data_IF_807227931501
#
_entry.id   IF_807227931501
#
_cell.length_a   1.000
_cell.length_b   1.000
_cell.length_c   1.000
_cell.angle_alpha   90.00
_cell.angle_beta   90.00
_cell.angle_gamma   90.00
#
_symmetry.space_group_name_H-M   'P 1'
#
loop_
_entity.id
_entity.type
_entity.pdbx_description
1 polymer ?
#
# COMPACT_ATOMS: atom_id res chain seq x y z
N UNK A 1 13.36 10.82 0.86
CA UNK A 1 13.27 9.57 1.93
C UNK A 1 13.91 8.75 0.59
N UNK A 2 15.19 8.10 1.02
CA UNK A 2 15.74 7.23 -0.36
C UNK A 2 15.07 5.84 -0.11
N UNK A 3 15.25 4.98 -1.25
CA UNK A 3 13.95 3.45 -1.30
C UNK A 3 14.51 3.31 -0.08
N UNK A 4 14.06 2.47 1.05
CA UNK A 4 14.09 1.69 2.10
C UNK A 4 14.79 0.60 1.44
N UNK A 5 15.90 0.08 2.63
CA UNK A 5 16.23 -1.49 2.21
C UNK A 5 15.51 -2.14 3.03
N UNK A 6 15.77 -3.73 3.17
CA UNK A 6 14.78 -4.41 4.17
C UNK A 6 14.53 -3.87 5.59
N UNK A 7 13.88 -4.24 6.08
CA UNK A 7 13.22 -3.76 7.23
C UNK A 7 13.12 -1.89 7.23
N UNK A 8 13.75 -1.52 6.35
CA UNK A 8 13.38 0.29 5.72
C UNK A 8 12.14 0.74 5.98
N UNK A 9 11.88 1.92 6.52
CA UNK A 9 10.34 2.86 6.52
C UNK A 9 10.18 2.99 5.20
N UNK A 10 8.89 2.59 4.77
CA UNK A 10 8.21 3.33 3.15
C UNK A 10 7.28 4.28 4.02
N UNK A 11 6.66 5.00 3.09
CA UNK A 11 5.03 5.53 3.16
C UNK A 11 4.53 5.39 3.05
N UNK A 12 3.07 5.31 3.76
CA UNK A 12 1.68 4.81 2.98
C UNK A 12 1.11 6.08 2.68
N UNK A 13 0.17 5.93 1.52
CA UNK A 13 -0.62 6.64 1.12
C UNK A 13 -1.84 6.51 0.21
N UNK A 14 -2.59 7.69 0.53
CA UNK A 14 -3.78 7.56 -0.39
C UNK A 14 -4.13 8.86 -1.96
N UNK A 15 -4.83 8.52 -2.37
CA UNK A 15 -5.36 9.44 -3.29
C UNK A 15 -5.57 10.92 -2.73
N UNK A 16 -5.36 12.16 -3.23
CA UNK A 16 -6.30 13.25 -2.89
C UNK A 16 -7.21 12.94 -3.32
N UNK A 17 -8.39 14.14 -2.71
CA UNK A 17 -9.73 14.46 -3.46
C UNK A 17 -8.97 15.17 -4.61
N UNK A 18 -9.89 14.80 -5.88
CA UNK A 18 -9.52 15.57 -6.93
C UNK A 18 -8.26 14.89 -7.86
N UNK A 19 -7.71 13.97 -7.64
CA UNK A 19 -6.33 13.57 -7.95
C UNK A 19 -6.96 13.37 -9.73
N UNK A 20 -5.99 13.70 -10.06
CA UNK A 20 -5.92 13.46 -11.76
C UNK A 20 -6.52 12.08 -12.38
N UNK A 21 -7.68 11.86 -13.19
CA UNK A 21 -7.96 10.85 -13.40
C UNK A 21 -7.12 9.50 -13.96
N UNK A 22 -6.19 10.20 -14.71
CA UNK A 22 -4.71 8.99 -15.25
C UNK A 22 -4.49 8.25 -14.00
N UNK A 23 -4.02 9.16 -13.20
CA UNK A 23 -3.52 8.29 -12.01
C UNK A 23 -4.27 7.26 -11.07
N UNK A 24 -6.02 8.05 -11.17
CA UNK A 24 -6.56 6.69 -10.67
C UNK A 24 -7.21 5.69 -11.86
N UNK A 25 -6.95 6.31 -12.70
CA UNK A 25 -6.86 4.62 -13.92
C UNK A 25 -5.75 3.88 -13.64
N UNK A 26 -4.52 4.34 -13.28
CA UNK A 26 -3.71 3.37 -13.03
C UNK A 26 -3.70 3.00 -11.71
N UNK A 27 -3.58 3.13 -10.65
CA UNK A 27 -3.74 2.87 -9.50
C UNK A 27 -4.94 2.30 -9.22
N UNK A 28 -5.89 2.08 -9.78
CA UNK A 28 -7.34 1.24 -9.28
C UNK A 28 -7.95 1.48 -8.02
N UNK A 29 -9.34 1.62 -8.01
CA UNK A 29 -10.13 1.97 -6.72
C UNK A 29 -9.76 0.95 -5.73
N UNK A 30 -9.62 0.86 -4.43
CA UNK A 30 -9.51 0.54 -3.27
C UNK A 30 -7.92 -0.06 -3.37
N UNK A 31 -6.60 0.45 -4.00
CA UNK A 31 -5.34 -0.16 -3.98
C UNK A 31 -4.89 0.37 -2.45
N UNK A 32 -3.85 -0.49 -1.73
CA UNK A 32 -3.18 -0.19 -0.70
C UNK A 32 -1.85 0.80 -1.81
N UNK A 33 -1.80 2.14 -1.58
CA UNK A 33 -0.21 2.22 -1.93
C UNK A 33 1.18 2.86 -0.74
N UNK A 34 2.20 2.28 -1.12
CA UNK A 34 3.13 2.44 -0.39
C UNK A 34 4.76 2.93 -1.18
N UNK A 35 5.27 4.13 -0.88
CA UNK A 35 6.16 4.62 -1.70
C UNK A 35 7.46 5.52 -0.66
N UNK A 36 7.98 5.80 -1.77
CA UNK A 36 9.53 6.89 -0.96
C UNK A 36 10.04 7.88 -2.02
N UNK A 37 10.14 9.06 -1.62
CA UNK A 37 10.67 10.78 -2.34
C UNK A 37 12.14 10.50 -2.87
N UNK A 38 11.68 10.46 -3.58
CA UNK A 38 13.28 10.99 -4.70
C UNK A 38 13.54 12.09 -4.45
N UNK A 39 15.20 12.26 -5.13
CA UNK A 39 16.15 13.31 -4.57
C UNK A 39 15.84 14.41 -5.97
N UNK A 40 14.42 14.23 -6.87
CA UNK A 40 14.25 15.28 -8.07
C UNK A 40 12.64 15.67 -7.40
N UNK A 41 12.58 15.38 -5.81
CA UNK A 41 11.06 15.86 -5.71
C UNK A 41 9.67 15.38 -6.17
N UNK A 42 10.03 14.24 -7.16
CA UNK A 42 8.94 13.09 -6.96
C UNK A 42 8.81 11.86 -6.35
N UNK A 43 7.79 11.61 -6.06
CA UNK A 43 7.93 10.11 -5.60
C UNK A 43 7.58 8.84 -6.41
N UNK A 44 7.92 7.77 -5.70
CA UNK A 44 8.09 6.24 -6.28
C UNK A 44 6.97 5.59 -5.52
N UNK A 45 5.90 5.05 -6.41
CA UNK A 45 5.06 4.24 -5.29
C UNK A 45 4.97 3.11 -6.12
N UNK A 46 4.56 1.61 -5.13
CA UNK A 46 3.91 0.75 -5.45
C UNK A 46 2.97 0.40 -5.18
N UNK A 47 2.05 -0.33 -5.33
CA UNK A 47 0.20 -0.44 -5.17
C UNK A 47 0.00 -2.32 -5.75
N UNK A 48 -0.98 -1.94 -4.70
CA UNK A 48 -1.58 -3.33 -4.97
C UNK A 48 -3.13 -3.44 -4.77
N UNK A 49 -3.82 -3.86 -5.52
CA UNK A 49 -5.45 -3.55 -5.92
C UNK A 49 -6.50 -5.10 -5.68
N UNK A 50 -5.49 -6.36 -6.08
CA UNK A 50 -6.14 -7.46 -5.75
C UNK A 50 -6.71 -7.60 -7.37
N UNK A 51 -6.44 -6.98 -8.24
CA UNK A 51 -6.98 -7.42 -9.66
C UNK A 51 -7.27 -8.81 -10.11
N UNK A 52 -6.74 -9.76 -9.47
CA UNK A 52 -7.18 -11.15 -9.48
C UNK A 52 -7.82 -11.91 -8.67
N UNK A 53 -8.20 -11.31 -7.63
CA UNK A 53 -10.23 -11.57 -6.89
C UNK A 53 -9.05 -12.51 -5.81
N UNK A 54 -7.28 -12.46 -5.69
CA UNK A 54 -6.92 -13.55 -4.28
C UNK A 54 -7.53 -13.32 -3.12
N UNK A 55 -8.22 -14.14 -2.76
CA UNK A 55 -8.56 -14.04 -1.24
C UNK A 55 -7.52 -13.67 -0.15
N UNK A 56 -6.29 -14.09 -0.13
CA UNK A 56 -5.28 -13.80 0.88
C UNK A 56 -5.31 -12.26 0.80
N UNK A 57 -5.57 -11.16 -0.31
CA UNK A 57 -5.43 -9.74 -0.55
C UNK A 57 -6.94 -9.25 -0.14
N UNK A 58 -7.46 -10.43 0.09
CA UNK A 58 -8.98 -9.04 0.97
C UNK A 58 -8.65 -8.27 1.61
N UNK A 59 -8.08 -8.07 2.84
CA UNK A 59 -8.29 -7.52 3.44
C UNK A 59 -6.46 -5.97 2.62
N UNK A 60 -6.93 -4.96 3.47
CA UNK A 60 -6.20 -3.82 2.57
C UNK A 60 -4.00 -3.72 3.62
N UNK A 61 -4.35 -3.79 4.44
CA UNK A 61 -3.61 -4.38 4.94
C UNK A 61 -2.07 -5.43 4.52
N UNK A 62 -3.44 -6.44 3.74
CA UNK A 62 -2.16 -7.47 2.77
C UNK A 62 -1.72 -6.59 2.05
N UNK A 63 -2.80 -6.26 0.75
CA UNK A 63 -2.35 -5.38 -0.35
C UNK A 63 -1.17 -4.75 0.12
N UNK A 64 -1.26 -3.77 1.31
CA UNK A 64 -0.39 -2.72 1.77
C UNK A 64 1.10 -3.77 1.67
N UNK A 65 0.78 -4.71 2.71
CA UNK A 65 2.14 -5.15 2.48
C UNK A 65 2.72 -6.06 1.11
N UNK A 66 1.85 -6.60 0.70
CA UNK A 66 2.52 -7.13 -0.77
C UNK A 66 3.40 -5.83 -1.79
N UNK A 67 2.09 -4.89 -1.62
CA UNK A 67 3.54 -3.18 -2.54
C UNK A 67 4.15 -2.98 -1.72
N UNK A 68 4.76 -3.45 -0.62
CA UNK A 68 5.81 -2.68 0.22
C UNK A 68 7.10 -3.92 0.23
N UNK A 69 6.69 -5.17 0.18
CA UNK A 69 7.56 -6.43 0.05
C UNK A 69 8.38 -6.09 -1.22
N UNK A 70 7.19 -5.51 -2.47
CA UNK A 70 7.48 -5.63 -4.05
C UNK A 70 8.96 -4.12 -3.79
N UNK A 71 8.49 -2.96 -3.38
CA UNK A 71 9.13 -2.35 -2.91
C UNK A 71 10.63 -1.90 -2.24
N UNK A 72 10.88 -2.88 -1.45
CA UNK A 72 12.24 -3.34 -0.97
C UNK A 72 13.14 -4.25 -1.65
N UNK A 73 12.01 -5.07 -2.46
CA UNK A 73 12.61 -5.83 -3.59
C UNK A 73 13.07 -5.47 -4.25
N UNK A 74 12.72 -4.13 -4.83
CA UNK A 74 12.79 -3.41 -5.92
C UNK A 74 12.24 -4.61 -7.36
N UNK A 75 11.17 -5.31 -6.92
CA UNK A 75 11.04 -6.17 -7.70
C UNK A 75 10.41 -5.33 -9.18
N UNK A 76 10.55 -6.31 -10.37
CA UNK A 76 9.92 -5.64 -11.88
C UNK A 76 8.55 -5.96 -11.84
N UNK A 77 8.03 -4.56 -11.95
CA UNK A 77 6.44 -4.87 -12.11
C UNK A 77 5.72 -3.46 -12.69
N UNK A 78 4.66 -3.73 -12.81
CA UNK A 78 3.64 -2.93 -13.48
C UNK A 78 2.70 -2.12 -12.78
N UNK A 79 2.45 -2.30 -11.10
CA UNK A 79 2.05 -1.85 -10.43
C UNK A 79 3.19 -0.88 -9.37
N UNK A 80 3.74 0.07 -9.92
CA UNK A 80 4.61 0.86 -9.70
C UNK A 80 4.34 2.37 -11.05
N UNK A 81 4.45 3.57 -9.86
CA UNK A 81 4.30 4.62 -10.76
C UNK A 81 5.52 5.95 -9.83
N UNK A 82 6.21 6.88 -10.64
CA UNK A 82 6.39 7.66 -9.79
C UNK A 82 6.18 8.75 -10.42
N UNK A 83 5.96 9.59 -10.15
CA UNK A 83 5.09 11.08 -10.12
C UNK A 83 4.82 12.40 -9.24
N UNK A 84 4.17 13.22 -9.11
CA UNK A 84 4.45 13.91 -8.45
C UNK A 84 3.61 13.59 -6.85
N UNK A 85 4.42 14.35 -5.93
CA UNK A 85 3.66 13.80 -4.43
C UNK A 85 2.21 14.68 -4.17
N UNK A 86 1.98 15.76 -5.02
CA UNK A 86 0.54 16.31 -4.61
C UNK A 86 -0.73 14.96 -5.24
N UNK A 87 -0.47 14.51 -5.46
CA UNK A 87 -1.53 13.26 -6.31
C UNK A 87 -1.93 12.27 -4.72
N UNK A 88 -0.86 12.89 -3.75
CA UNK A 88 -1.01 11.73 -3.05
C UNK A 88 -1.07 12.43 -0.93
N UNK A 89 -1.90 12.27 -0.71
CA UNK A 89 -1.94 12.33 1.04
C UNK A 89 -1.60 11.13 1.45
N UNK A 90 -0.47 11.61 2.34
CA UNK A 90 0.49 10.62 3.45
C UNK A 90 0.05 10.17 4.45
N UNK A 91 -0.29 9.13 4.76
CA UNK A 91 -1.52 8.82 5.58
C UNK A 91 -1.35 7.94 7.05
N UNK A 92 0.62 7.39 6.34
CA UNK A 92 0.99 6.82 7.68
C UNK A 92 2.37 6.11 6.89
N UNK A 93 3.07 4.97 7.98
CA UNK A 93 4.06 4.21 7.20
C UNK A 93 3.87 2.34 7.53
N UNK A 94 4.51 2.07 6.49
CA UNK A 94 5.23 0.52 7.03
C UNK A 94 6.43 0.45 7.20
N UNK A 95 6.80 -0.65 7.70
CA UNK A 95 8.25 -1.13 7.80
C UNK A 95 8.02 -2.65 8.01
N UNK A 96 8.88 -3.69 8.33
CA UNK A 96 9.52 -4.86 8.73
C UNK A 96 8.71 -5.26 10.13
N UNK A 97 8.07 -4.55 10.91
CA UNK A 97 7.52 -4.73 11.91
C UNK A 97 6.01 -4.64 12.14
N UNK A 98 5.10 -4.05 10.95
CA UNK A 98 3.87 -3.70 11.22
C UNK A 98 3.51 -2.27 10.31
N UNK A 99 2.26 -1.63 10.14
CA UNK A 99 2.02 -0.61 9.33
C UNK A 99 1.25 0.40 10.34
N UNK A 100 1.43 1.74 10.58
CA UNK A 100 0.99 2.81 11.22
C UNK A 100 0.23 3.71 10.83
N UNK A 101 -1.50 3.63 10.67
CA UNK A 101 -1.90 4.72 10.23
C UNK A 101 -2.09 5.85 10.42
N UNK A 102 -2.18 7.14 10.36
CA UNK A 102 -1.98 8.65 11.15
C UNK A 102 -3.55 9.29 11.28
N UNK A 103 -4.11 8.75 9.69
CA UNK A 103 -5.07 9.41 9.35
C UNK A 103 -6.22 8.67 8.68
N UNK A 104 -6.41 7.88 9.75
CA UNK A 104 -7.36 6.71 9.56
C UNK A 104 -8.76 7.38 8.54
N UNK A 105 -9.34 8.27 8.86
CA UNK A 105 -10.67 8.95 8.23
C UNK A 105 -9.85 9.31 6.87
N UNK A 106 -8.87 9.60 6.30
CA UNK A 106 -8.46 9.38 4.99
C UNK A 106 -8.61 8.28 3.93
N UNK A 107 -8.16 7.19 5.06
CA UNK A 107 -8.15 5.85 4.61
C UNK A 107 -9.48 5.30 4.09
N UNK A 108 -10.53 5.56 5.33
CA UNK A 108 -11.84 5.54 5.17
C UNK A 108 -12.50 6.00 3.74
N UNK A 109 -12.59 7.23 3.82
CA UNK A 109 -12.66 8.12 2.69
C UNK A 109 -12.36 7.56 1.34
N UNK A 110 -11.15 6.73 1.34
CA UNK A 110 -10.44 6.71 -0.01
C UNK A 110 -11.07 5.26 0.09
N UNK A 111 -11.55 4.00 0.78
CA UNK A 111 -12.02 3.34 0.79
C UNK A 111 -13.46 3.17 0.20
N UNK A 112 -13.75 3.55 0.74
CA UNK A 112 -16.14 4.19 0.73
C UNK A 112 -15.97 4.72 -0.31
N UNK A 113 -15.36 6.17 -1.07
CA UNK A 113 -15.02 5.96 -2.61
C UNK A 113 -14.71 4.97 -3.29
N UNK A 114 -14.39 4.02 -3.29
CA UNK A 114 -13.75 2.68 -4.10
C UNK A 114 -14.55 1.32 -3.86
N UNK A 115 -15.63 1.89 -2.91
CA UNK A 115 -16.57 0.60 -2.88
C UNK A 115 -16.25 -0.92 -1.89
N UNK A 116 -15.12 -0.50 -1.02
CA UNK A 116 -13.73 -1.36 -0.72
C UNK A 116 -14.38 -1.10 0.69
N UNK A 117 -14.73 -0.82 1.56
CA UNK A 117 -14.86 -0.11 3.31
C UNK A 117 -15.10 -1.87 4.02
N UNK A 118 -15.33 -2.79 3.16
CA UNK A 118 -15.21 -4.26 4.52
C UNK A 118 -13.70 -4.94 4.10
N UNK A 119 -12.87 -3.84 3.78
CA UNK A 119 -11.31 -4.34 3.62
C UNK A 119 -10.57 -3.32 4.75
N UNK A 120 -10.83 -2.46 5.09
CA UNK A 120 -10.49 -1.68 6.20
C UNK A 120 -10.15 -2.09 7.13
N UNK A 121 -8.70 -1.68 7.66
CA UNK A 121 -8.55 -1.94 8.74
C UNK A 121 -9.18 -1.73 10.31
N UNK A 122 -9.34 -2.91 11.33
CA UNK A 122 -10.21 -2.34 12.31
C UNK A 122 -9.31 -1.15 13.18
N UNK A 123 -7.85 -1.04 13.12
CA UNK A 123 -7.21 -0.89 14.07
C UNK A 123 -5.99 -0.14 13.09
N UNK A 124 -5.90 1.32 13.71
CA UNK A 124 -4.60 2.55 13.16
C UNK A 124 -3.23 2.11 13.41
N UNK A 125 -2.88 0.93 13.96
CA UNK A 125 -1.74 -0.13 14.56
C UNK A 125 -2.06 -1.32 13.78
N UNK A 126 -1.62 -1.59 13.11
CA UNK A 126 -1.18 -3.06 12.30
C UNK A 126 -0.38 -3.84 12.75
N UNK A 127 -0.08 -5.00 13.58
CA UNK A 127 1.10 -5.77 13.59
C UNK A 127 1.71 -6.78 12.43
N UNK A 128 3.01 -6.66 12.15
CA UNK A 128 3.16 -7.97 10.97
C UNK A 128 2.62 -9.24 11.41
N UNK A 129 1.60 -9.80 11.20
CA UNK A 129 1.13 -11.17 10.91
C UNK A 129 1.82 -12.18 10.17
N UNK A 130 2.56 -12.49 10.64
CA UNK A 130 3.61 -13.78 9.92
C UNK A 130 2.23 -14.88 10.04
N UNK A 131 1.73 -15.29 8.77
CA UNK A 131 0.63 -16.00 9.08
C UNK A 131 1.94 -17.41 8.35
N UNK A 132 2.06 -17.97 9.38
CA UNK A 132 2.23 -19.52 9.34
C UNK A 132 2.30 -20.64 8.35
N UNK A 133 3.36 -20.57 7.61
CA UNK A 133 3.25 -21.21 6.54
C UNK A 133 2.80 -22.60 7.05
N UNK A 134 1.23 -23.11 6.32
CA UNK A 134 0.69 -24.30 7.11
C UNK A 134 1.93 -25.36 6.93
N UNK A 135 2.29 -26.43 7.88
CA UNK A 135 3.73 -27.31 7.86
C UNK A 135 2.86 -28.15 6.85
N UNK A 136 3.96 -28.10 5.81
CA UNK A 136 3.66 -29.06 4.97
C UNK A 136 3.61 -30.89 5.19
N UNK A 137 2.49 -31.08 5.61
CA UNK A 137 2.22 -32.50 6.43
C UNK A 137 3.38 -33.63 5.64
N UNK A 138 4.85 -34.01 5.78
CA UNK A 138 5.09 -34.92 5.43
C UNK A 138 4.43 -36.24 5.05
N UNK A 139 4.00 -36.72 4.02
CA UNK A 139 3.68 -38.29 3.85
C UNK A 139 4.58 -39.29 4.38
#
# INVERSE_FOLDING_TARGET
MERPDTDGRAAVFVPVTGVKEDVLLTIRKGAAIVGFANHDRTITVYFESNRFDDPVLAKWEHKARKAYDRLVDNAPTVSKLTTSPANFEQIGYINGKGITIRRMESLQRWLAYSDAMETCPATDIIPRTVIAKPESVKV
#
